data_IF_853009272569
#
_entry.id   IF_853009272569
#
_cell.length_a   1.000
_cell.length_b   1.000
_cell.length_c   1.000
_cell.angle_alpha   90.00
_cell.angle_beta   90.00
_cell.angle_gamma   90.00
#
_symmetry.space_group_name_H-M   'P 1'
#
loop_
_entity.id
_entity.type
_entity.pdbx_description
1 polymer ?
#
# COMPACT_ATOMS: atom_id res chain seq x y z
N UNK A 1 57.38 14.77 -27.44
CA UNK A 1 55.95 13.83 -27.76
C UNK A 1 55.32 13.45 -26.57
N UNK A 2 54.06 14.03 -26.87
CA UNK A 2 53.25 13.82 -25.48
C UNK A 2 51.90 12.68 -25.57
N UNK A 3 52.00 11.49 -25.11
CA UNK A 3 50.78 10.16 -25.66
C UNK A 3 49.45 10.56 -24.60
N UNK A 4 48.54 10.94 -25.28
CA UNK A 4 47.07 10.72 -24.71
C UNK A 4 46.64 9.08 -24.73
N UNK A 5 46.40 9.26 -23.27
CA UNK A 5 45.87 8.02 -23.00
C UNK A 5 44.91 8.31 -22.94
N UNK A 6 43.81 7.67 -23.61
CA UNK A 6 42.19 7.41 -23.41
C UNK A 6 41.91 6.36 -22.00
N UNK A 7 40.96 6.68 -21.26
CA UNK A 7 40.43 6.36 -19.83
C UNK A 7 39.80 5.48 -20.93
N UNK A 8 39.39 4.02 -20.29
CA UNK A 8 38.49 2.78 -20.59
C UNK A 8 37.21 3.62 -20.49
N UNK A 9 35.95 3.86 -20.86
CA UNK A 9 34.79 3.51 -20.91
C UNK A 9 33.82 2.55 -20.90
N UNK A 10 33.76 2.70 -19.18
CA UNK A 10 32.45 1.73 -18.22
C UNK A 10 31.33 2.18 -19.30
N UNK A 11 30.70 1.06 -20.03
CA UNK A 11 29.33 1.16 -20.01
C UNK A 11 28.35 0.60 -19.41
N UNK A 12 27.73 1.83 -19.22
CA UNK A 12 26.02 1.93 -18.00
C UNK A 12 25.29 0.98 -18.57
N UNK A 13 24.24 -0.06 -18.18
CA UNK A 13 23.18 -0.37 -18.48
C UNK A 13 22.08 -0.11 -17.26
N UNK A 14 21.03 0.80 -17.89
CA UNK A 14 19.83 0.90 -17.03
C UNK A 14 19.32 -0.33 -16.93
N UNK A 15 18.79 -0.85 -15.95
CA UNK A 15 18.08 -2.42 -15.24
C UNK A 15 17.03 -1.45 -15.20
N UNK A 16 16.07 -0.46 -15.74
CA UNK A 16 14.85 0.46 -14.91
C UNK A 16 14.23 -0.58 -14.34
N UNK A 17 13.46 -0.28 -13.39
CA UNK A 17 12.95 -0.25 -12.19
C UNK A 17 12.17 -1.54 -11.78
N UNK A 18 12.95 -2.06 -10.94
CA UNK A 18 12.61 -3.56 -10.48
C UNK A 18 11.34 -3.17 -9.47
N UNK A 19 9.95 -3.36 -10.81
CA UNK A 19 8.95 -3.69 -10.07
C UNK A 19 8.66 -5.29 -9.84
N UNK A 20 8.01 -5.84 -8.44
CA UNK A 20 7.89 -7.17 -8.64
C UNK A 20 6.17 -6.92 -9.30
N UNK A 21 6.57 -7.41 -10.30
CA UNK A 21 5.23 -7.77 -11.20
C UNK A 21 4.83 -9.04 -10.89
N UNK A 22 4.09 -9.24 -10.36
CA UNK A 22 3.53 -10.71 -9.33
C UNK A 22 4.47 -11.78 -9.15
N UNK A 23 3.99 -12.01 -7.64
CA UNK A 23 4.27 -13.35 -7.30
C UNK A 23 3.14 -14.36 -7.61
N UNK A 24 3.03 -14.70 -8.35
CA UNK A 24 1.66 -15.80 -8.52
C UNK A 24 1.62 -16.80 -7.10
N UNK A 25 0.49 -16.06 -5.74
CA UNK A 25 1.01 -17.08 -4.78
C UNK A 25 0.14 -18.33 -5.13
N UNK A 26 1.35 -18.96 -5.71
CA UNK A 26 0.66 -20.74 -4.90
C UNK A 26 0.19 -20.70 -4.16
N UNK A 27 -0.82 -20.53 -3.27
CA UNK A 27 -1.43 -20.69 -1.94
C UNK A 27 -1.39 -21.93 -1.65
N UNK A 28 -0.52 -22.76 -1.65
CA UNK A 28 -0.36 -23.60 -0.72
C UNK A 28 -0.46 -23.98 0.75
N UNK A 29 -1.86 -24.20 1.37
CA UNK A 29 -2.59 -25.14 2.07
C UNK A 29 -1.77 -24.73 3.81
N UNK A 30 -3.18 -24.07 4.08
CA UNK A 30 -3.00 -24.92 4.99
C UNK A 30 -5.32 -24.15 4.97
N UNK A 31 -6.07 -25.36 5.15
CA UNK A 31 -7.22 -25.67 4.88
C UNK A 31 -8.08 -25.00 5.70
N UNK A 32 -8.72 -24.29 4.87
CA UNK A 32 -10.39 -24.47 5.30
C UNK A 32 -11.31 -23.20 5.04
N UNK A 33 -11.96 -23.17 3.85
CA UNK A 33 -13.08 -22.67 3.21
C UNK A 33 -12.97 -20.94 2.68
N UNK A 34 -13.45 -21.07 1.24
CA UNK A 34 -14.01 -20.52 0.59
C UNK A 34 -12.39 -19.60 0.18
N UNK A 35 -12.21 -19.68 -1.72
CA UNK A 35 -11.73 -18.98 -2.66
C UNK A 35 -12.04 -17.87 -2.80
N UNK A 36 -12.58 -17.09 -1.85
CA UNK A 36 -13.77 -15.84 -1.70
C UNK A 36 -12.62 -14.67 -1.96
N UNK A 37 -12.91 -13.76 -3.13
CA UNK A 37 -12.45 -12.14 -2.94
C UNK A 37 -12.22 -11.51 -1.81
N UNK A 38 -11.19 -11.22 -1.40
CA UNK A 38 -11.44 -10.52 -0.23
C UNK A 38 -11.97 -9.09 -0.48
N UNK A 39 -13.01 -9.02 0.89
CA UNK A 39 -14.31 -7.95 1.02
C UNK A 39 -13.90 -6.86 0.22
N UNK A 40 -13.09 -6.25 0.86
CA UNK A 40 -12.20 -4.65 0.34
C UNK A 40 -11.90 -4.88 -1.07
N UNK A 41 -11.66 -5.65 -2.05
CA UNK A 41 -11.53 -6.28 -3.73
C UNK A 41 -13.08 -5.73 -4.20
N UNK A 42 -14.08 -6.34 -3.26
CA UNK A 42 -15.63 -6.61 -3.34
C UNK A 42 -16.33 -5.35 -3.86
N UNK A 43 -15.69 -4.70 -2.55
CA UNK A 43 -15.94 -3.35 -2.01
C UNK A 43 -15.51 -2.33 -3.59
N UNK A 44 -14.50 -2.63 -3.76
CA UNK A 44 -13.50 -1.74 -5.24
C UNK A 44 -14.47 -2.02 -6.34
N UNK A 45 -14.74 -3.21 -6.58
CA UNK A 45 -15.79 -3.51 -7.82
C UNK A 45 -17.00 -2.78 -7.76
N UNK A 46 -17.65 -3.53 -6.43
CA UNK A 46 -18.80 -2.15 -6.46
C UNK A 46 -18.79 -0.75 -6.90
N UNK A 47 -17.64 0.08 -5.92
CA UNK A 47 -17.54 1.47 -6.58
C UNK A 47 -17.26 1.98 -7.84
N UNK A 48 -16.41 0.47 -8.52
CA UNK A 48 -15.93 0.59 -10.47
C UNK A 48 -17.18 0.37 -10.63
N UNK A 49 -18.48 -0.21 -10.57
CA UNK A 49 -19.73 -0.05 -10.77
C UNK A 49 -20.45 0.96 -10.87
N UNK A 50 -20.34 1.61 -9.74
CA UNK A 50 -21.53 3.08 -9.27
C UNK A 50 -20.32 4.34 -10.48
N UNK A 51 -19.27 4.20 -10.78
CA UNK A 51 -18.41 4.76 -11.70
C UNK A 51 -17.76 5.23 -10.55
N UNK A 52 -17.60 5.40 -9.22
CA UNK A 52 -17.21 6.45 -8.21
C UNK A 52 -15.58 6.18 -7.98
N UNK A 53 -14.94 7.02 -7.85
CA UNK A 53 -13.57 7.22 -7.72
C UNK A 53 -12.99 6.54 -6.50
N UNK A 54 -11.90 6.43 -6.19
CA UNK A 54 -11.64 5.62 -5.03
C UNK A 54 -10.11 6.38 -4.47
N UNK A 55 -9.83 7.31 -3.37
CA UNK A 55 -8.53 7.73 -2.96
C UNK A 55 -8.04 6.69 -2.50
N UNK A 56 -6.54 5.68 -2.42
CA UNK A 56 -6.16 5.16 -2.00
C UNK A 56 -5.09 5.81 -1.58
N UNK A 57 -4.62 5.42 -0.49
CA UNK A 57 -3.69 6.45 0.60
C UNK A 57 -2.75 4.87 2.00
N UNK A 58 -1.96 5.10 1.37
CA UNK A 58 -1.05 4.35 1.81
C UNK A 58 0.64 5.15 2.44
N UNK A 59 1.65 5.21 3.50
CA UNK A 59 2.40 6.05 4.01
C UNK A 59 3.90 4.92 3.66
N UNK A 60 3.50 3.62 2.75
CA UNK A 60 4.65 2.90 3.08
C UNK A 60 5.18 2.15 3.55
N UNK A 61 5.89 1.13 3.88
CA UNK A 61 6.05 0.62 5.47
C UNK A 61 7.00 1.11 6.05
N UNK A 62 7.88 1.97 5.69
CA UNK A 62 8.81 2.77 6.94
C UNK A 62 8.35 4.16 7.24
N UNK A 63 7.30 4.66 6.71
CA UNK A 63 6.82 6.05 7.61
C UNK A 63 6.14 5.41 8.92
N UNK A 64 6.19 6.40 9.93
CA UNK A 64 5.33 6.13 11.67
C UNK A 64 4.73 7.20 11.60
N UNK A 65 3.71 7.39 11.69
CA UNK A 65 2.68 8.51 12.11
C UNK A 65 2.54 8.96 13.48
N UNK A 66 2.52 9.94 13.98
CA UNK A 66 2.00 10.31 15.15
C UNK A 66 0.27 9.89 15.08
N UNK A 67 0.13 9.30 16.43
CA UNK A 67 -1.45 9.37 16.48
C UNK A 67 -2.19 10.81 16.44
N UNK A 68 -1.38 11.90 16.51
CA UNK A 68 -2.53 13.14 16.55
C UNK A 68 -2.35 13.27 14.61
N UNK A 69 -1.44 13.20 14.21
CA UNK A 69 -1.41 13.48 12.44
C UNK A 69 -2.49 11.77 12.06
N UNK A 70 -2.37 11.19 12.83
CA UNK A 70 -3.12 9.95 12.05
C UNK A 70 -4.59 10.42 11.98
N UNK A 71 -4.87 11.13 13.33
CA UNK A 71 -6.43 11.95 13.48
C UNK A 71 -6.58 12.40 12.34
N UNK A 72 -5.82 13.80 12.51
CA UNK A 72 -5.65 14.87 11.49
C UNK A 72 -6.14 14.44 10.20
N UNK A 73 -5.59 13.54 9.79
CA UNK A 73 -5.77 12.19 8.31
C UNK A 73 -7.18 12.22 8.37
N UNK A 74 -7.40 11.58 9.30
CA UNK A 74 -8.32 10.64 9.35
C UNK A 74 -9.90 11.59 9.50
N UNK A 75 -9.81 13.19 10.26
CA UNK A 75 -10.82 13.90 9.84
C UNK A 75 -10.70 14.58 8.85
N UNK A 76 -9.93 14.72 8.49
CA UNK A 76 -9.80 15.45 6.75
C UNK A 76 -10.41 14.52 5.71
N UNK A 77 -10.11 13.05 6.03
CA UNK A 77 -10.83 11.90 4.83
C UNK A 77 -12.61 12.08 5.25
N UNK A 78 -13.11 12.24 6.42
CA UNK A 78 -14.43 12.28 6.71
C UNK A 78 -14.94 13.70 5.81
N UNK A 79 -14.05 14.48 6.63
CA UNK A 79 -14.84 15.85 5.81
C UNK A 79 -14.72 16.33 4.49
N UNK A 80 -14.36 14.65 3.93
CA UNK A 80 -13.61 15.28 1.87
C UNK A 80 -14.92 14.66 1.97
N UNK A 81 -15.30 14.04 2.32
CA UNK A 81 -16.98 13.38 1.58
C UNK A 81 -16.61 12.19 0.24
N UNK A 82 -15.02 11.84 0.32
CA UNK A 82 -14.83 11.05 -1.16
C UNK A 82 -14.95 9.48 -0.75
N UNK A 83 -14.85 8.51 -1.58
CA UNK A 83 -14.62 7.00 -0.64
C UNK A 83 -12.88 7.20 -1.24
N UNK A 84 -12.54 6.55 -0.11
CA UNK A 84 -11.07 6.13 0.21
C UNK A 84 -10.88 4.74 0.60
N UNK A 85 -9.68 4.04 0.49
CA UNK A 85 -9.34 2.68 0.58
C UNK A 85 -8.04 3.00 1.40
N UNK A 86 -7.61 3.11 3.02
CA UNK A 86 -6.32 3.56 3.36
C UNK A 86 -5.72 2.57 4.37
N UNK A 87 -4.62 2.21 3.87
CA UNK A 87 -3.67 1.52 5.49
C UNK A 87 -2.88 1.98 5.91
N UNK A 88 -3.50 1.54 7.18
CA UNK A 88 -3.48 1.97 8.79
C UNK A 88 -2.55 0.89 9.31
N UNK A 89 -1.62 1.18 9.88
CA UNK A 89 -0.71 0.59 10.17
C UNK A 89 -0.68 -0.09 12.38
N UNK A 90 -0.75 -0.76 12.36
CA UNK A 90 -0.65 -0.81 14.07
C UNK A 90 0.07 -1.14 14.73
N UNK A 91 0.44 -0.44 15.51
CA UNK A 91 1.75 -0.31 16.43
C UNK A 91 1.99 -1.37 17.51
N UNK A 92 3.09 -2.03 16.94
CA UNK A 92 3.51 -2.77 17.56
C UNK A 92 4.18 -2.43 18.86
N UNK A 93 3.05 -2.71 20.16
CA UNK A 93 3.40 -2.25 21.62
C UNK A 93 1.80 -2.27 22.10
N UNK A 94 1.01 -1.55 21.26
CA UNK A 94 -0.58 -1.64 22.18
C UNK A 94 -0.82 -3.25 22.38
N UNK A 95 -0.64 -3.67 23.89
CA UNK A 95 -1.05 -5.11 23.93
C UNK A 95 -2.50 -4.57 23.62
N UNK A 96 -3.53 -5.73 23.15
CA UNK A 96 -4.53 -5.41 22.70
C UNK A 96 -5.58 -5.57 23.60
N UNK A 97 -6.06 -4.42 24.36
CA UNK A 97 -7.14 -4.39 25.23
C UNK A 97 -7.86 -3.31 25.02
N UNK A 98 -8.10 -2.54 23.88
CA UNK A 98 -9.05 -1.05 23.12
C UNK A 98 -9.40 -0.91 22.03
N UNK A 99 -10.38 -1.21 21.47
CA UNK A 99 -11.15 -0.20 20.71
C UNK A 99 -10.83 -1.02 19.42
N UNK A 100 -11.84 -2.59 19.05
CA UNK A 100 -12.52 -2.30 17.86
C UNK A 100 -13.97 -1.70 17.87
N UNK A 101 -13.80 -0.52 17.25
CA UNK A 101 -15.15 0.49 17.57
C UNK A 101 -15.70 0.37 15.62
N UNK A 102 -15.92 -0.70 15.35
CA UNK A 102 -17.06 -0.62 14.46
C UNK A 102 -17.85 0.55 14.39
N UNK A 103 -17.59 1.37 13.64
CA UNK A 103 -18.71 2.68 13.10
C UNK A 103 -19.32 2.56 12.36
N UNK A 104 -20.56 1.95 12.27
CA UNK A 104 -21.79 2.58 10.64
C UNK A 104 -21.68 3.54 10.14
#
# INVERSE_FOLDING_TARGET
MSSSQSSPTTGTLSVGPLLQLSQDDDINSTNDEDDDKPMWIEWLDQKLEEGSWVLYIAFGSQAELSAEQLQEVAKGLENSNVNFLWVVKKKSGATASDGLTKRV
#
